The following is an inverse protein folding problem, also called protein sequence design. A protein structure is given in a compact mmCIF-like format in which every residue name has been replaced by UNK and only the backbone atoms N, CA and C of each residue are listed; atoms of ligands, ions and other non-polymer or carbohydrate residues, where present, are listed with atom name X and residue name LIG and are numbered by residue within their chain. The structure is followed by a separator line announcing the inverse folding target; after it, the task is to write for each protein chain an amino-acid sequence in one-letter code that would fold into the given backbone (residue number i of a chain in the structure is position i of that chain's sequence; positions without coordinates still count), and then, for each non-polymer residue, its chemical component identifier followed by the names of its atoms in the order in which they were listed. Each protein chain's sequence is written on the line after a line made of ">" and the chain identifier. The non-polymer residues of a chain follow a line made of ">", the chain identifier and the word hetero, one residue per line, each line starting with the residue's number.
data_IF_576461737420
#
_entry.id   IF_576461737420
#
_cell.length_a   1.000
_cell.length_b   1.000
_cell.length_c   1.000
_cell.angle_alpha   90.00
_cell.angle_beta   90.00
_cell.angle_gamma   90.00
#
_symmetry.space_group_name_H-M   'P 1'
#
loop_
_entity.id
_entity.type
_entity.pdbx_description
1 polymer ?
#
# COMPACT_ATOMS: atom_id res chain seq x y z
N UNK A 1 -27.90 -7.33 -9.71
CA UNK A 1 -28.68 -5.69 -9.27
C UNK A 1 -29.62 -6.15 -8.42
N UNK A 2 -30.27 -5.26 -7.08
CA UNK A 2 -31.44 -4.92 -6.76
C UNK A 2 -30.87 -4.48 -5.38
N UNK A 3 -30.89 -3.23 -5.50
CA UNK A 3 -31.52 -2.20 -4.39
C UNK A 3 -30.93 -2.49 -2.66
N UNK A 4 -30.38 -1.56 -2.74
CA UNK A 4 -30.22 -1.03 -1.40
C UNK A 4 -31.27 -0.27 -0.67
N UNK A 5 -31.91 -0.63 0.03
CA UNK A 5 -32.91 -0.23 0.60
C UNK A 5 -32.57 1.61 1.35
N UNK A 6 -33.19 2.51 0.73
CA UNK A 6 -32.83 4.30 0.83
C UNK A 6 -33.69 4.37 2.34
N UNK A 7 -32.55 5.07 3.19
CA UNK A 7 -32.72 6.58 3.29
C UNK A 7 -33.91 6.14 4.78
N UNK A 8 -34.87 5.66 5.40
CA UNK A 8 -35.87 6.07 6.51
C UNK A 8 -34.69 6.54 7.48
N UNK A 9 -34.98 8.02 7.69
CA UNK A 9 -34.10 8.74 8.88
C UNK A 9 -34.64 8.59 10.03
N UNK A 10 -32.81 7.83 10.46
CA UNK A 10 -32.84 7.94 11.75
C UNK A 10 -33.20 9.07 13.17
N UNK A 11 -34.03 8.87 14.13
CA UNK A 11 -34.58 9.76 15.01
C UNK A 11 -33.10 9.81 15.24
N UNK A 12 -32.70 11.95 16.21
CA UNK A 12 -31.75 12.19 16.98
C UNK A 12 -31.56 11.25 17.50
N UNK A 13 -32.14 10.46 18.69
CA UNK A 13 -32.01 9.21 19.66
C UNK A 13 -31.15 8.29 18.95
N UNK A 14 -31.72 7.92 17.75
CA UNK A 14 -31.18 6.78 17.07
C UNK A 14 -29.55 7.07 16.97
N UNK A 15 -29.72 8.22 16.13
CA UNK A 15 -28.52 8.71 15.56
C UNK A 15 -27.31 8.81 16.86
N UNK A 16 -27.65 9.18 18.00
CA UNK A 16 -26.78 9.05 18.89
C UNK A 16 -26.30 7.87 19.62
N UNK A 17 -27.34 7.12 19.77
CA UNK A 17 -27.45 5.69 19.55
C UNK A 17 -26.15 4.93 18.46
N UNK A 18 -26.60 4.83 17.75
CA UNK A 18 -25.60 4.77 16.38
C UNK A 18 -24.08 4.52 17.08
N UNK A 19 -23.85 6.04 16.72
CA UNK A 19 -22.51 6.79 16.85
C UNK A 19 -21.65 6.02 18.11
N UNK A 20 -22.79 6.46 19.50
CA UNK A 20 -21.94 5.86 20.78
C UNK A 20 -21.83 3.95 21.02
N UNK A 21 -22.42 3.35 20.04
CA UNK A 21 -22.16 2.21 19.78
C UNK A 21 -21.06 2.18 18.78
N UNK A 22 -20.57 2.74 17.60
CA UNK A 22 -19.58 2.86 16.86
C UNK A 22 -18.41 3.16 18.18
N UNK A 23 -18.43 3.94 18.76
CA UNK A 23 -17.51 4.19 20.11
C UNK A 23 -17.05 2.88 20.92
N UNK A 24 -18.00 2.53 21.21
CA UNK A 24 -18.19 1.66 22.41
C UNK A 24 -17.24 0.07 21.80
N UNK A 25 -18.37 -0.20 20.55
CA UNK A 25 -17.91 -1.59 20.18
C UNK A 25 -16.25 -1.38 19.05
N UNK A 26 -16.06 -0.45 18.33
CA UNK A 26 -14.89 -0.21 18.07
C UNK A 26 -14.22 -1.10 16.79
N UNK A 27 -13.86 -1.86 16.75
CA UNK A 27 -13.51 -2.69 15.55
C UNK A 27 -14.68 -4.60 15.68
N UNK A 28 -15.40 -4.61 16.60
CA UNK A 28 -16.56 -5.82 16.81
C UNK A 28 -17.40 -5.30 15.74
N UNK A 29 -17.90 -6.23 14.64
CA UNK A 29 -18.90 -5.74 13.19
C UNK A 29 -19.76 -5.35 14.24
N UNK A 30 -20.55 -4.80 14.12
CA UNK A 30 -22.23 -4.59 13.84
C UNK A 30 -22.61 -4.11 12.99
N UNK A 31 -24.34 -4.21 12.53
CA UNK A 31 -25.69 -3.80 11.79
C UNK A 31 -26.45 -3.13 12.65
N UNK A 32 -26.98 -2.48 12.00
CA UNK A 32 -28.41 -2.09 12.76
C UNK A 32 -29.35 -1.65 11.47
N UNK A 33 -30.98 -1.71 11.64
CA UNK A 33 -31.93 -1.66 10.74
C UNK A 33 -33.18 -0.97 11.53
N UNK A 34 -33.61 -0.35 11.09
CA UNK A 34 -35.11 0.30 11.89
C UNK A 34 -36.02 -0.91 11.62
N UNK A 35 -36.82 -1.55 12.93
CA UNK A 35 -37.33 -2.45 12.92
C UNK A 35 -38.68 -2.17 12.56
N UNK A 36 -39.98 -2.88 12.33
CA UNK A 36 -41.32 -2.56 12.28
C UNK A 36 -42.22 -1.26 13.13
N UNK A 37 -41.46 -1.49 13.93
CA UNK A 37 -41.77 -0.70 15.35
C UNK A 37 -41.34 0.35 15.60
N UNK A 38 -40.45 0.96 14.68
CA UNK A 38 -40.06 2.39 14.89
C UNK A 38 -38.88 2.44 15.49
N UNK A 39 -37.92 0.91 16.26
CA UNK A 39 -36.93 1.03 16.97
C UNK A 39 -35.95 0.29 16.37
N UNK A 40 -34.23 0.93 16.97
CA UNK A 40 -33.15 0.48 16.05
C UNK A 40 -33.25 -0.83 16.77
N UNK A 41 -33.07 -1.79 15.79
CA UNK A 41 -32.96 -2.74 16.19
C UNK A 41 -31.15 -3.22 15.44
N UNK A 42 -30.09 -3.75 16.73
CA UNK A 42 -28.70 -3.96 16.50
C UNK A 42 -28.51 -4.95 16.41
N UNK A 43 -27.68 -5.32 15.25
CA UNK A 43 -26.77 -6.94 15.58
C UNK A 43 -25.58 -6.77 15.39
N UNK A 44 -25.32 -7.35 16.47
CA UNK A 44 -23.38 -7.23 17.08
C UNK A 44 -22.61 -8.78 16.90
N UNK A 45 -21.39 -9.11 16.10
CA UNK A 45 -21.12 -9.73 15.79
C UNK A 45 -20.51 -10.82 17.18
N UNK A 46 -20.66 -11.90 17.47
CA UNK A 46 -20.60 -12.65 18.77
C UNK A 46 -21.81 -12.57 19.37
N UNK A 47 -22.45 -11.49 19.46
CA UNK A 47 -23.93 -11.79 20.35
C UNK A 47 -24.94 -12.62 19.59
N UNK A 48 -25.35 -13.65 20.50
CA UNK A 48 -26.26 -14.59 20.34
C UNK A 48 -27.94 -14.05 19.90
N UNK A 49 -28.51 -12.46 20.34
CA UNK A 49 -29.70 -12.19 20.01
C UNK A 49 -29.80 -10.82 19.86
N UNK A 50 -30.60 -10.49 18.73
CA UNK A 50 -30.43 -9.06 18.12
C UNK A 50 -31.19 -8.26 19.20
N UNK A 51 -30.33 -6.74 19.52
CA UNK A 51 -30.68 -6.40 20.76
C UNK A 51 -31.47 -4.65 20.22
N UNK A 52 -32.59 -4.55 20.94
CA UNK A 52 -33.26 -3.72 19.99
C UNK A 52 -33.43 -2.22 21.19
N UNK A 53 -33.30 -1.22 20.69
CA UNK A 53 -33.45 0.17 21.32
C UNK A 53 -35.16 0.18 21.95
N UNK A 54 -35.23 0.43 23.09
CA UNK A 54 -36.52 0.94 24.26
C UNK A 54 -37.37 1.92 23.29
N UNK A 55 -38.69 1.85 24.11
CA UNK A 55 -40.09 2.45 22.94
C UNK A 55 -40.09 3.96 23.25
N UNK A 56 -39.27 4.70 23.90
CA UNK A 56 -39.82 6.03 24.69
C UNK A 56 -38.47 6.92 24.36
N UNK A 57 -38.39 7.47 23.53
CA UNK A 57 -36.88 8.70 23.33
C UNK A 57 -37.29 10.02 24.32
N UNK A 58 -37.92 9.95 25.05
CA UNK A 58 -38.35 10.83 25.89
C UNK A 58 -37.52 10.76 27.78
N UNK A 59 -37.41 9.40 27.26
CA UNK A 59 -36.82 8.90 28.92
C UNK A 59 -35.36 9.15 28.80
N UNK A 60 -34.72 10.32 29.31
CA UNK A 60 -33.06 10.60 29.44
C UNK A 60 -32.06 9.04 29.47
N UNK A 61 -32.60 8.35 30.64
CA UNK A 61 -31.91 7.16 30.70
C UNK A 61 -31.88 5.97 29.69
N UNK A 62 -32.97 6.13 28.91
CA UNK A 62 -33.25 4.76 28.14
C UNK A 62 -31.76 4.41 26.97
N UNK A 63 -31.09 5.42 26.40
CA UNK A 63 -30.10 5.48 25.60
C UNK A 63 -28.93 4.98 27.14
N UNK A 64 -29.00 5.48 28.27
CA UNK A 64 -27.80 4.23 29.11
C UNK A 64 -27.91 2.73 29.47
N UNK A 65 -29.42 3.14 29.56
CA UNK A 65 -29.84 1.63 29.84
C UNK A 65 -29.47 0.52 28.47
N UNK A 66 -29.53 0.68 27.40
CA UNK A 66 -29.59 0.45 26.29
C UNK A 66 -27.89 0.13 26.29
N UNK A 67 -27.02 1.18 26.22
CA UNK A 67 -25.52 1.07 26.12
C UNK A 67 -24.77 0.00 27.30
N UNK A 68 -25.67 -0.08 28.60
CA UNK A 68 -25.15 -0.99 29.78
C UNK A 68 -25.78 -2.16 29.20
N UNK A 69 -26.92 -2.61 28.24
CA UNK A 69 -27.42 -3.73 28.12
C UNK A 69 -26.08 -4.44 26.69
N UNK A 70 -25.32 -3.64 25.99
CA UNK A 70 -25.01 -3.51 25.17
C UNK A 70 -23.36 -4.05 25.79
N UNK A 71 -23.00 -3.27 26.79
CA UNK A 71 -21.55 -3.37 27.36
C UNK A 71 -21.52 -4.46 28.76
N UNK A 72 -22.45 -5.09 28.27
CA UNK A 72 -22.73 -6.17 29.26
C UNK A 72 -22.44 -7.59 28.88
N UNK A 73 -23.17 -7.29 27.08
CA UNK A 73 -23.65 -8.23 25.91
C UNK A 73 -21.95 -8.72 25.54
N UNK A 74 -21.51 -7.77 25.24
CA UNK A 74 -20.00 -7.32 25.19
C UNK A 74 -19.06 -8.35 25.94
N UNK A 75 -19.19 -7.92 27.61
CA UNK A 75 -18.13 -8.87 28.46
C UNK A 75 -18.99 -10.20 28.51
N UNK A 76 -19.95 -11.05 27.81
CA UNK A 76 -20.32 -12.39 27.87
C UNK A 76 -19.30 -12.92 26.96
N UNK A 77 -19.16 -12.01 25.67
CA UNK A 77 -18.34 -12.23 24.06
C UNK A 77 -16.81 -12.26 25.05
N UNK A 78 -16.13 -11.99 25.59
CA UNK A 78 -14.81 -11.41 26.41
C UNK A 78 -14.71 -12.71 27.21
N UNK A 79 -15.63 -13.25 28.10
CA UNK A 79 -15.92 -14.30 28.82
C UNK A 79 -15.48 -16.14 28.18
N UNK A 80 -16.28 -16.01 26.99
CA UNK A 80 -16.42 -17.21 26.32
C UNK A 80 -14.81 -17.81 26.16
N UNK A 81 -14.28 -16.96 26.32
CA UNK A 81 -12.71 -17.22 25.23
C UNK A 81 -11.17 -17.58 26.58
N UNK A 82 -11.90 -17.80 27.62
CA UNK A 82 -10.64 -18.24 28.69
C UNK A 82 -11.44 -18.32 29.71
N UNK A 83 -11.46 -19.79 30.30
CA UNK A 83 -10.61 -20.21 31.66
C UNK A 83 -9.47 -19.47 32.69
N UNK A 84 -8.97 -18.52 32.83
CA UNK A 84 -8.46 -18.99 34.07
C UNK A 84 -8.66 -17.77 35.05
N UNK A 85 -8.28 -18.24 36.63
CA UNK A 85 -8.29 -16.70 37.35
C UNK A 85 -6.84 -15.90 37.35
N UNK A 86 -7.52 -14.66 38.30
CA UNK A 86 -7.16 -13.80 38.12
C UNK A 86 -5.92 -13.62 39.11
N UNK A 87 -4.92 -12.98 39.23
CA UNK A 87 -3.64 -12.78 40.19
C UNK A 87 -3.28 -11.16 39.46
N UNK A 88 -3.34 -10.45 40.33
CA UNK A 88 -3.14 -8.80 40.17
C UNK A 88 -1.79 -8.36 39.49
N UNK A 89 -1.48 -7.47 38.34
CA UNK A 89 -0.15 -6.96 38.00
C UNK A 89 -1.11 -5.74 37.48
N UNK A 90 -1.45 -4.84 37.96
CA UNK A 90 -1.59 -3.39 37.29
C UNK A 90 -0.47 -2.47 36.82
N UNK A 91 -0.02 -2.60 36.44
CA UNK A 91 0.73 -1.74 35.57
C UNK A 91 0.97 -1.80 34.11
N UNK A 92 1.06 -3.22 33.55
CA UNK A 92 0.91 -3.48 32.37
C UNK A 92 -0.09 -3.49 30.96
N UNK A 93 -1.51 -3.68 31.61
CA UNK A 93 -2.47 -3.60 30.69
C UNK A 93 -2.61 -1.95 29.60
N UNK A 94 -1.94 -0.69 30.98
CA UNK A 94 -1.78 0.37 29.45
C UNK A 94 -0.67 0.49 28.08
N UNK A 95 0.21 -0.03 29.05
CA UNK A 95 1.03 0.08 27.73
C UNK A 95 0.99 -0.86 26.73
N UNK A 96 0.00 -2.06 26.83
CA UNK A 96 -0.38 -2.87 25.67
C UNK A 96 -1.83 -2.36 24.85
N UNK A 97 -2.82 -1.83 25.82
CA UNK A 97 -3.63 -1.06 24.66
C UNK A 97 -2.76 -0.19 24.16
N UNK A 98 -1.90 0.82 24.16
CA UNK A 98 -1.65 1.77 23.96
C UNK A 98 -0.90 1.56 22.41
N UNK A 99 0.07 0.47 22.65
CA UNK A 99 0.52 -0.29 21.40
C UNK A 99 -0.04 -0.67 20.83
N UNK A 100 -1.68 -1.49 21.48
CA UNK A 100 -2.41 -2.33 19.75
C UNK A 100 -2.97 -0.76 19.40
N UNK A 101 -3.53 -0.09 19.76
CA UNK A 101 -4.04 1.43 19.19
C UNK A 101 -3.35 1.83 18.46
N UNK A 102 -2.06 2.08 18.48
CA UNK A 102 -0.86 2.82 17.48
C UNK A 102 -0.95 1.70 16.11
N UNK A 103 -0.62 0.14 16.53
CA UNK A 103 -0.50 -1.00 15.25
C UNK A 103 -1.78 -0.50 14.38
N UNK A 104 -2.86 -0.07 14.73
CA UNK A 104 -4.42 -0.29 14.16
C UNK A 104 -4.44 1.13 13.58
N UNK A 105 -4.24 2.27 14.29
CA UNK A 105 -3.37 3.83 13.77
C UNK A 105 -2.92 3.13 12.28
N UNK A 106 -1.64 2.56 12.81
CA UNK A 106 -0.85 2.44 11.50
C UNK A 106 -1.81 1.85 10.24
N UNK A 107 -2.35 0.70 10.80
CA UNK A 107 -2.93 -0.17 9.78
C UNK A 107 -3.92 0.54 8.71
N UNK A 108 -4.92 0.85 9.83
CA UNK A 108 -5.97 2.06 9.39
C UNK A 108 -5.23 3.63 8.02
N UNK A 109 -3.74 3.69 7.88
CA UNK A 109 -2.98 4.48 7.50
C UNK A 109 -2.95 4.12 6.17
N UNK A 110 -2.32 2.86 6.48
CA UNK A 110 -1.30 1.97 5.28
C UNK A 110 -2.93 1.47 4.54
N UNK A 111 -3.84 0.87 4.99
CA UNK A 111 -4.99 0.49 4.13
C UNK A 111 -5.76 1.70 3.40
N UNK A 112 -5.65 3.09 4.13
CA UNK A 112 -6.30 3.93 3.08
C UNK A 112 -5.61 4.42 2.03
N UNK A 113 -4.37 4.40 2.00
CA UNK A 113 -3.52 4.80 1.34
C UNK A 113 -3.56 3.66 0.21
N UNK A 114 -3.30 2.65 0.47
CA UNK A 114 -3.72 1.56 -0.31
C UNK A 114 -5.31 1.98 -1.10
N UNK A 115 -5.93 1.81 -0.44
CA UNK A 115 -7.48 1.91 -1.01
C UNK A 115 -7.00 3.43 -2.07
N UNK A 116 -6.17 4.31 -1.56
CA UNK A 116 -6.26 5.12 -2.83
C UNK A 116 -6.02 5.42 -3.94
N UNK A 117 -4.80 4.25 -4.30
CA UNK A 117 -3.83 4.07 -4.88
C UNK A 117 -4.28 2.60 -5.61
N UNK A 118 -5.25 2.05 -5.07
CA UNK A 118 -5.63 0.81 -5.71
C UNK A 118 -6.24 0.13 -7.31
N UNK A 119 -6.36 1.42 -7.84
CA UNK A 119 -6.75 1.21 -9.34
C UNK A 119 -5.08 1.26 -10.25
N UNK A 120 -4.17 2.38 -9.76
CA UNK A 120 -3.54 1.94 -9.86
C UNK A 120 -2.19 0.70 -10.01
N UNK A 121 -2.22 0.14 -8.36
CA UNK A 121 -1.68 -0.92 -8.17
C UNK A 121 -2.39 -1.79 -8.89
N UNK A 122 -3.76 -1.79 -9.25
CA UNK A 122 -4.35 -2.83 -10.58
C UNK A 122 -3.48 -2.71 -11.99
N UNK A 123 -3.48 -1.87 -12.26
CA UNK A 123 -3.14 -1.30 -13.31
C UNK A 123 -1.15 -1.90 -13.56
N UNK A 124 -0.43 -2.14 -12.81
CA UNK A 124 0.78 -2.29 -12.37
C UNK A 124 0.92 -3.57 -12.76
N UNK A 125 0.05 -4.55 -11.87
CA UNK A 125 -0.52 -5.89 -11.74
C UNK A 125 -0.72 -6.53 -13.31
N UNK A 126 -1.78 -5.77 -13.65
CA UNK A 126 -1.96 -5.91 -14.86
C UNK A 126 -0.92 -6.11 -16.15
N UNK A 127 -0.30 -4.88 -15.75
CA UNK A 127 0.95 -4.67 -16.84
C UNK A 127 2.48 -5.63 -16.63
N UNK A 128 2.35 -6.35 -15.51
CA UNK A 128 3.40 -6.74 -14.58
C UNK A 128 3.23 -8.54 -15.46
N UNK A 129 1.64 -9.17 -15.13
CA UNK A 129 1.16 -10.22 -15.42
C UNK A 129 1.55 -10.29 -16.73
N UNK A 130 0.85 -9.86 -17.94
CA UNK A 130 1.72 -9.48 -19.85
C UNK A 130 2.40 -9.56 -19.66
N UNK A 131 3.48 -8.72 -19.21
CA UNK A 131 4.95 -8.80 -19.42
C UNK A 131 5.98 -10.04 -19.04
N UNK A 132 5.76 -10.75 -18.04
CA UNK A 132 6.00 -11.70 -17.50
C UNK A 132 5.59 -13.43 -18.06
N UNK A 133 4.60 -13.04 -18.61
CA UNK A 133 3.45 -14.34 -19.03
C UNK A 133 3.16 -15.10 -18.06
N UNK A 134 3.06 -14.58 -16.99
CA UNK A 134 2.97 -15.45 -16.33
C UNK A 134 1.99 -14.98 -14.55
N UNK A 135 1.22 -15.60 -13.68
CA UNK A 135 0.75 -15.03 -12.73
C UNK A 135 1.54 -15.14 -11.58
N UNK A 136 2.70 -15.98 -11.17
CA UNK A 136 4.06 -15.94 -9.60
C UNK A 136 3.86 -14.15 -9.55
N UNK A 137 4.24 -13.15 -10.39
CA UNK A 137 4.65 -12.15 -10.12
C UNK A 137 3.97 -11.25 -9.00
N UNK A 138 2.48 -12.10 -9.03
CA UNK A 138 1.58 -11.00 -8.35
C UNK A 138 1.83 -11.16 -6.89
N UNK A 139 2.15 -12.26 -6.25
CA UNK A 139 2.47 -13.16 -5.23
C UNK A 139 3.58 -12.21 -4.74
N UNK A 140 4.93 -12.27 -5.43
CA UNK A 140 5.44 -11.34 -5.10
C UNK A 140 5.75 -9.96 -4.90
N UNK A 141 4.81 -8.74 -6.00
CA UNK A 141 4.58 -7.97 -5.80
C UNK A 141 4.45 -7.26 -4.82
N UNK A 142 2.63 -8.28 -4.39
CA UNK A 142 1.61 -7.85 -3.62
C UNK A 142 2.69 -7.67 -1.80
N UNK A 143 3.72 -8.85 -2.03
CA UNK A 143 4.89 -9.06 -1.16
C UNK A 143 5.35 -7.92 -0.74
N UNK A 144 5.64 -7.26 -1.89
CA UNK A 144 6.74 -6.09 -1.73
C UNK A 144 6.12 -4.50 -1.50
N UNK A 145 5.03 -5.15 -1.65
CA UNK A 145 4.10 -3.69 -1.66
C UNK A 145 3.63 -3.73 0.29
N UNK A 146 3.65 -4.66 0.68
CA UNK A 146 3.12 -4.64 2.09
C UNK A 146 4.53 -4.16 2.81
N UNK A 147 5.50 -4.62 2.41
CA UNK A 147 6.43 -4.73 3.35
C UNK A 147 7.04 -2.57 3.01
N UNK A 148 6.95 -2.55 1.92
CA UNK A 148 6.90 -0.74 1.49
C UNK A 148 6.36 0.14 2.16
N UNK A 149 4.98 -0.51 1.86
CA UNK A 149 4.29 0.48 3.02
C UNK A 149 3.90 0.33 4.42
N UNK A 150 4.50 -0.96 5.03
CA UNK A 150 4.95 -0.90 6.52
C UNK A 150 5.73 0.05 6.51
N UNK A 151 7.20 -0.19 5.83
CA UNK A 151 8.11 0.92 5.76
C UNK A 151 8.25 2.33 5.75
N UNK A 152 7.45 2.73 4.82
CA UNK A 152 7.00 4.21 4.67
C UNK A 152 6.19 4.38 5.88
N UNK A 153 5.49 4.18 6.41
CA UNK A 153 4.30 3.93 7.40
C UNK A 153 5.41 4.33 8.75
N UNK A 154 6.41 3.41 8.69
CA UNK A 154 7.39 3.75 10.03
C UNK A 154 8.46 5.10 9.89
N UNK A 155 8.42 4.97 8.37
CA UNK A 155 9.22 6.67 8.16
C UNK A 155 8.50 7.82 9.07
N UNK A 156 6.85 7.63 8.55
CA UNK A 156 6.14 8.79 8.80
C UNK A 156 5.48 8.72 10.04
N UNK A 157 5.70 7.42 10.79
CA UNK A 157 5.29 7.55 12.31
C UNK A 157 6.35 7.49 13.30
N UNK A 158 7.48 8.15 13.48
CA UNK A 158 8.38 8.23 14.53
C UNK A 158 8.10 8.39 15.80
N UNK A 159 7.18 8.84 16.02
CA UNK A 159 6.84 8.77 17.53
C UNK A 159 6.08 7.18 18.38
N UNK A 160 5.32 6.45 16.61
CA UNK A 160 4.97 4.94 17.92
C UNK A 160 5.48 4.24 18.33
N UNK A 161 6.96 4.29 18.86
CA UNK A 161 7.46 3.09 19.64
C UNK A 161 7.74 2.40 18.63
N UNK A 162 9.13 1.30 19.44
CA UNK A 162 9.15 0.18 18.62
C UNK A 162 8.71 -0.74 18.39
N UNK A 163 8.27 -1.22 17.16
CA UNK A 163 7.35 -2.22 16.80
C UNK A 163 7.87 -3.67 16.76
N UNK A 164 7.99 -4.61 17.33
CA UNK A 164 8.27 -6.14 18.00
C UNK A 164 7.86 -6.64 16.22
N UNK A 165 9.30 -7.91 16.19
CA UNK A 165 8.81 -8.66 14.91
C UNK A 165 7.37 -9.34 14.65
N UNK A 166 6.83 -9.67 16.22
CA UNK A 166 5.71 -10.63 16.01
C UNK A 166 4.38 -9.67 15.61
N UNK A 167 4.34 -8.12 16.06
CA UNK A 167 3.42 -7.03 15.37
C UNK A 167 3.44 -6.89 13.89
N UNK A 168 4.61 -6.88 13.79
CA UNK A 168 5.10 -6.70 12.22
C UNK A 168 4.82 -7.82 11.66
N UNK A 169 4.54 -8.97 11.68
CA UNK A 169 3.96 -9.65 10.87
C UNK A 169 2.54 -10.13 11.21
N UNK A 170 2.56 -9.82 12.15
CA UNK A 170 0.64 -9.55 12.47
C UNK A 170 0.13 -8.44 11.40
N UNK A 171 0.84 -7.74 11.48
CA UNK A 171 0.30 -6.45 10.78
C UNK A 171 0.71 -6.47 9.23
N UNK A 172 1.82 -7.39 8.84
CA UNK A 172 1.77 -7.89 8.00
C UNK A 172 0.89 -8.97 6.70
N UNK A 173 0.31 -9.48 8.15
CA UNK A 173 -0.44 -10.57 7.18
C UNK A 173 -2.27 -10.20 7.14
N UNK A 174 -2.18 -9.29 7.90
CA UNK A 174 -3.78 -8.42 8.34
C UNK A 174 -3.65 -7.22 6.88
N UNK A 175 -2.95 -6.76 6.76
CA UNK A 175 -2.52 -6.24 5.12
C UNK A 175 -2.89 -6.93 4.02
N UNK A 176 -1.78 -8.49 4.40
CA UNK A 176 -2.62 -9.68 3.42
C UNK A 176 -3.46 -9.96 2.74
N UNK A 177 -4.66 -10.40 3.44
CA UNK A 177 -6.13 -10.24 3.55
C UNK A 177 -6.71 -9.35 2.84
N UNK A 178 -5.96 -7.52 3.76
CA UNK A 178 -6.88 -6.88 3.13
C UNK A 178 -6.55 -6.32 1.55
N UNK A 179 -5.45 -6.48 1.05
CA UNK A 179 -4.61 -6.45 -0.40
C UNK A 179 -5.59 -7.06 -1.14
N UNK A 180 -5.11 -8.90 -0.53
CA UNK A 180 -6.16 -9.85 -1.38
C UNK A 180 -8.01 -9.69 -1.80
N UNK A 181 -8.55 -8.86 -1.08
CA UNK A 181 -9.61 -8.53 -0.81
C UNK A 181 -9.63 -7.19 -1.79
N UNK A 182 -9.24 -6.87 -2.10
CA UNK A 182 -8.91 -5.14 -2.58
C UNK A 182 -8.72 -5.16 -3.82
N UNK A 183 -7.57 -5.98 -4.77
CA UNK A 183 -7.48 -6.85 -5.58
C UNK A 183 -7.66 -8.05 -6.23
N UNK A 184 -7.86 -8.33 -7.73
CA UNK A 184 -8.80 -8.74 -8.44
C UNK A 184 -8.24 -10.05 -7.75
N UNK A 185 -8.62 -11.32 -7.55
CA UNK A 185 -7.85 -12.42 -7.70
C UNK A 185 -7.01 -13.21 -8.59
N UNK A 186 -5.70 -14.12 -8.40
CA UNK A 186 -4.90 -14.99 -9.44
C UNK A 186 -5.75 -15.17 -10.88
N UNK A 187 -7.29 -15.83 -10.28
CA UNK A 187 -8.33 -16.42 -11.63
C UNK A 187 -8.27 -15.56 -12.92
N UNK A 188 -8.60 -14.19 -11.92
CA UNK A 188 -8.75 -12.97 -13.36
C UNK A 188 -8.03 -12.57 -14.32
N UNK A 189 -6.17 -12.55 -13.29
CA UNK A 189 -5.02 -12.36 -14.36
C UNK A 189 -4.43 -13.55 -14.67
N UNK A 190 -5.18 -14.94 -14.74
CA UNK A 190 -5.36 -16.14 -15.79
C UNK A 190 -5.72 -16.06 -16.75
N UNK A 191 -7.25 -15.61 -16.92
CA UNK A 191 -8.37 -15.31 -17.62
C UNK A 191 -7.78 -13.91 -18.99
N UNK A 192 -7.30 -12.95 -17.75
CA UNK A 192 -6.45 -11.99 -18.86
C UNK A 192 -5.96 -12.62 -20.01
N UNK A 193 -4.24 -13.07 -19.31
CA UNK A 193 -3.31 -13.98 -19.89
C UNK A 193 -3.78 -14.83 -21.06
N UNK A 194 -4.82 -15.52 -20.62
CA UNK A 194 -5.21 -16.68 -22.14
C UNK A 194 -6.05 -15.80 -22.59
N UNK A 195 -6.89 -14.84 -22.72
CA UNK A 195 -7.76 -14.02 -23.63
C UNK A 195 -6.32 -12.91 -24.27
N UNK A 196 -5.27 -12.64 -24.13
CA UNK A 196 -4.20 -12.07 -25.11
C UNK A 196 -3.20 -13.16 -25.72
N UNK A 197 -3.25 -14.29 -25.25
CA UNK A 197 -3.06 -15.44 -25.65
C UNK A 197 -4.04 -16.02 -27.37
N UNK A 198 -4.46 -15.20 -27.40
CA UNK A 198 -5.92 -15.65 -28.25
C UNK A 198 -6.20 -14.72 -29.58
N UNK A 199 -5.27 -13.58 -29.44
CA UNK A 199 -5.38 -12.13 -29.86
C UNK A 199 -3.44 -12.19 -30.86
N UNK A 200 -3.16 -12.56 -31.63
CA UNK A 200 -2.23 -12.40 -32.24
C UNK A 200 -2.95 -13.47 -33.79
N UNK A 201 -3.67 -12.93 -34.50
CA UNK A 201 -4.28 -12.89 -35.92
C UNK A 201 -3.45 -13.59 -36.93
N UNK A 202 -4.05 -14.08 -38.12
CA UNK A 202 -5.17 -13.65 -38.63
C UNK A 202 -5.55 -14.69 -39.64
N UNK A 203 -7.26 -13.86 -40.63
CA UNK A 203 -6.65 -14.40 -41.95
C UNK A 203 -7.98 -15.77 -42.18
N UNK A 204 -9.09 -15.85 -42.01
CA UNK A 204 -10.42 -16.70 -43.56
C UNK A 204 -9.39 -18.54 -43.83
N UNK A 205 -10.75 -18.88 -43.57
CA UNK A 205 -11.51 -19.44 -44.38
C UNK A 205 -12.41 -20.45 -43.78
N UNK A 206 -13.28 -20.56 -44.38
CA UNK A 206 -15.04 -21.63 -44.47
C UNK A 206 -14.12 -22.90 -44.89
N UNK A 207 -14.58 -24.02 -44.15
CA UNK A 207 -14.66 -25.18 -44.47
C UNK A 207 -15.55 -26.55 -43.43
N UNK A 208 -16.76 -26.42 -43.28
CA UNK A 208 -17.50 -27.48 -42.35
C UNK A 208 -16.42 -29.35 -42.84
N UNK A 209 -17.02 -29.77 -41.82
CA UNK A 209 -17.22 -31.03 -42.25
C UNK A 209 -16.26 -32.14 -41.10
N UNK A 210 -16.63 -32.60 -40.28
CA UNK A 210 -16.92 -33.81 -39.73
C UNK A 210 -15.73 -34.83 -39.81
N UNK A 211 -15.26 -35.53 -38.86
CA UNK A 211 -15.32 -36.43 -38.28
C UNK A 211 -14.13 -37.83 -39.27
N UNK A 212 -13.26 -37.87 -38.50
CA UNK A 212 -12.71 -39.42 -38.21
C UNK A 212 -11.96 -39.82 -37.77
N UNK A 213 -11.17 -40.45 -36.72
CA UNK A 213 -10.45 -41.70 -35.97
C UNK A 213 -9.00 -41.37 -36.41
N UNK A 214 -8.30 -41.36 -36.16
CA UNK A 214 -7.14 -42.54 -35.03
C UNK A 214 -5.71 -42.87 -35.95
N UNK A 215 -4.59 -42.88 -35.82
CA UNK A 215 -4.08 -43.39 -34.34
C UNK A 215 -2.75 -42.92 -34.08
N UNK A 216 -2.01 -42.72 -32.79
CA UNK A 216 -0.61 -43.04 -32.52
C UNK A 216 0.57 -42.60 -33.06
N UNK A 217 1.46 -41.99 -32.03
CA UNK A 217 2.86 -42.35 -31.86
C UNK A 217 3.49 -41.18 -30.72
N UNK A 218 4.01 -41.79 -29.73
CA UNK A 218 4.79 -41.34 -28.99
C UNK A 218 6.25 -41.14 -30.10
N UNK A 219 7.12 -39.40 -29.21
CA UNK A 219 8.18 -39.72 -29.11
C UNK A 219 8.82 -38.34 -28.47
N UNK A 220 9.58 -38.92 -27.70
CA UNK A 220 10.30 -37.47 -26.41
C UNK A 220 11.19 -36.85 -27.19
N UNK A 221 11.34 -35.72 -26.49
CA UNK A 221 12.65 -35.01 -26.84
C UNK A 221 13.33 -34.04 -25.64
N UNK A 222 14.53 -34.17 -25.44
CA UNK A 222 15.23 -33.90 -24.36
C UNK A 222 15.61 -32.76 -24.24
N UNK A 223 16.20 -31.83 -23.62
CA UNK A 223 17.23 -30.74 -23.04
C UNK A 223 17.19 -30.06 -21.82
N UNK A 224 18.56 -31.68 -21.18
CA UNK A 224 19.52 -30.92 -20.18
C UNK A 224 19.83 -29.86 -20.04
N UNK A 225 19.70 -29.49 -18.82
CA UNK A 225 20.49 -27.88 -17.93
C UNK A 225 20.94 -29.35 -16.98
N UNK A 226 22.63 -28.80 -17.16
CA UNK A 226 22.93 -29.22 -15.62
C UNK A 226 23.13 -28.47 -14.47
N UNK A 227 22.40 -29.05 -13.61
CA UNK A 227 22.54 -29.15 -11.75
C UNK A 227 24.46 -28.86 -11.82
N UNK A 228 24.53 -27.71 -11.47
CA UNK A 228 26.03 -27.72 -10.57
C UNK A 228 25.55 -27.81 -9.03
N UNK A 229 26.00 -28.51 -8.32
CA UNK A 229 26.18 -28.75 -7.22
C UNK A 229 26.78 -28.13 -6.43
N UNK A 230 26.72 -27.99 -5.18
CA UNK A 230 27.77 -26.63 -4.41
C UNK A 230 27.56 -27.37 -2.95
N UNK A 231 28.38 -28.04 -2.29
CA UNK A 231 27.93 -28.53 -1.01
C UNK A 231 28.30 -27.37 0.09
N UNK A 232 27.15 -27.68 1.08
CA UNK A 232 28.09 -27.46 2.78
C UNK A 232 29.78 -26.93 3.11
N UNK A 233 29.28 -25.93 3.77
CA UNK A 233 30.26 -25.46 4.72
C UNK A 233 29.64 -24.74 5.96
N UNK A 234 29.95 -25.68 6.86
CA UNK A 234 29.79 -24.76 8.10
C UNK A 234 30.56 -23.73 8.54
N UNK A 235 30.47 -23.03 9.78
CA UNK A 235 31.56 -22.21 10.90
C UNK A 235 32.63 -21.61 10.46
N UNK A 236 32.72 -20.50 10.92
CA UNK A 236 32.93 -19.87 12.24
C UNK A 236 33.28 -18.12 12.09
N UNK A 237 32.47 -17.24 12.78
CA UNK A 237 33.24 -16.74 13.68
C UNK A 237 34.41 -15.74 13.53
N UNK A 238 33.91 -14.39 13.21
CA UNK A 238 34.32 -12.84 13.61
C UNK A 238 33.70 -12.28 14.50
N UNK A 239 33.68 -12.52 15.87
CA UNK A 239 34.87 -12.00 16.68
C UNK A 239 34.57 -10.05 16.11
N UNK A 240 34.73 -9.65 17.67
CA UNK A 240 34.58 -8.24 17.64
C UNK A 240 36.18 -7.51 17.42
N UNK A 241 36.41 -6.60 16.99
CA UNK A 241 37.37 -5.53 17.28
C UNK A 241 36.92 -3.73 16.59
N UNK A 242 36.55 -2.88 17.25
CA UNK A 242 36.79 -2.05 18.07
C UNK A 242 38.13 -1.05 17.13
N UNK A 243 37.00 0.30 16.98
CA UNK A 243 37.48 1.63 17.30
C UNK A 243 38.92 1.70 17.59
N UNK A 244 39.61 1.86 17.05
CA UNK A 244 40.74 3.25 17.55
C UNK A 244 41.84 3.50 16.79
N UNK A 245 42.68 3.87 16.07
CA UNK A 245 42.51 5.55 15.85
C UNK A 245 43.75 5.88 14.91
N UNK A 246 43.84 7.32 14.92
CA UNK A 246 45.18 8.47 14.39
C UNK A 246 45.26 8.40 13.02
N UNK A 247 44.66 9.46 12.81
CA UNK A 247 45.13 10.67 11.51
C UNK A 247 46.50 11.01 11.45
N UNK A 248 47.26 10.26 10.37
CA UNK A 248 48.55 11.49 10.15
C UNK A 248 48.15 11.21 8.39
N UNK A 249 48.47 12.76 8.30
CA UNK A 249 48.72 13.09 6.47
C UNK A 249 50.00 13.12 6.57
N UNK A 250 50.44 12.93 5.46
CA UNK A 250 51.71 12.98 4.42
C UNK A 250 51.90 13.27 3.08
N UNK A 251 52.07 14.13 2.60
CA UNK A 251 51.86 14.43 1.29
C UNK A 251 52.56 14.05 0.13
N UNK A 252 52.42 14.22 -1.29
CA UNK A 252 53.33 14.07 -2.46
C UNK A 252 54.32 13.11 -2.34
N UNK A 253 53.82 12.45 -4.28
CA UNK A 253 55.11 12.34 -5.45
C UNK A 253 54.41 11.76 -6.50
N UNK A 254 53.68 12.73 -7.58
CA UNK A 254 54.37 13.33 -8.65
C UNK A 254 55.53 12.60 -9.07
N UNK A 255 54.81 11.41 -9.92
CA UNK A 255 55.92 11.83 -12.04
C UNK A 255 54.44 10.59 -12.55
N UNK A 256 54.23 11.28 -13.53
CA UNK A 256 54.94 10.94 -15.05
C UNK A 256 54.87 9.35 -15.69
N UNK A 257 54.00 9.63 -17.16
CA UNK A 257 54.38 8.97 -18.07
C UNK A 257 53.76 7.55 -18.79
N UNK A 258 52.85 7.21 -19.18
CA UNK A 258 52.68 7.76 -20.59
C UNK A 258 53.00 5.96 -21.14
N UNK A 259 51.97 6.06 -22.26
CA UNK A 259 51.86 5.15 -23.77
C UNK A 259 52.41 3.59 -23.41
N UNK A 260 52.00 2.77 -23.95
CA UNK A 260 50.77 2.54 -25.11
C UNK A 260 49.80 1.24 -24.95
N UNK A 261 49.06 0.64 -25.85
CA UNK A 261 48.63 1.11 -26.66
C UNK A 261 47.12 0.49 -27.29
N UNK A 262 46.13 0.96 -28.58
CA UNK A 262 45.37 0.58 -29.04
C UNK A 262 44.77 -1.19 -28.95
N UNK A 263 43.50 -1.63 -28.94
CA UNK A 263 42.55 -2.07 -29.23
C UNK A 263 40.86 -1.96 -29.25
N UNK A 264 40.39 -1.10 -30.27
CA UNK A 264 39.25 -0.91 -30.43
C UNK A 264 38.27 -2.07 -30.05
N UNK A 265 36.93 -1.49 -28.95
CA UNK A 265 35.30 -1.94 -29.52
C UNK A 265 34.98 -0.54 -29.40
N UNK A 266 34.25 0.49 -29.88
CA UNK A 266 33.10 0.41 -31.02
C UNK A 266 32.08 -0.37 -29.90
N UNK A 267 31.52 0.88 -29.40
CA UNK A 267 29.89 0.92 -28.52
C UNK A 267 29.49 1.76 -29.97
N UNK A 268 28.69 1.08 -30.78
CA UNK A 268 27.64 1.50 -31.34
C UNK A 268 26.19 1.03 -31.07
N UNK A 269 25.90 1.58 -29.81
CA UNK A 269 24.56 1.54 -29.82
C UNK A 269 24.04 3.01 -28.56
N UNK A 270 23.87 3.89 -28.84
CA UNK A 270 23.49 4.83 -27.93
C UNK A 270 21.60 4.90 -27.54
N UNK A 271 21.65 3.50 -27.19
CA UNK A 271 20.12 3.18 -26.57
C UNK A 271 20.44 2.84 -24.99
N UNK A 272 20.89 3.88 -24.14
CA UNK A 272 20.86 3.52 -22.84
C UNK A 272 19.59 3.42 -22.59
N UNK A 273 19.48 2.38 -21.91
CA UNK A 273 18.16 1.61 -21.10
C UNK A 273 18.69 2.07 -19.87
N UNK A 274 18.27 3.13 -19.04
CA UNK A 274 17.86 3.44 -17.84
C UNK A 274 17.40 2.53 -16.81
N UNK A 275 17.00 1.80 -17.67
CA UNK A 275 16.14 0.90 -16.80
C UNK A 275 16.93 -0.38 -16.52
N UNK A 276 17.98 -0.80 -17.17
CA UNK A 276 18.98 -1.46 -17.10
C UNK A 276 20.13 -1.24 -15.42
N UNK A 277 20.17 0.42 -15.24
CA UNK A 277 20.96 0.65 -14.09
C UNK A 277 19.62 0.92 -12.75
N UNK A 278 17.93 1.30 -13.12
CA UNK A 278 17.51 1.35 -11.50
C UNK A 278 17.36 -0.11 -11.86
N UNK A 279 17.10 -1.16 -12.84
CA UNK A 279 16.60 -2.37 -12.08
C UNK A 279 17.92 -3.17 -11.02
N UNK A 280 18.70 -2.74 -10.96
CA UNK A 280 19.91 -3.32 -10.18
C UNK A 280 19.19 -3.08 -8.74
N UNK A 281 20.00 -3.84 -7.62
CA UNK A 281 19.96 -3.65 -6.57
C UNK A 281 20.81 -2.56 -5.78
N UNK A 282 20.11 -2.40 -4.81
CA UNK A 282 20.76 -1.06 -4.31
C UNK A 282 22.46 -0.72 -3.68
N UNK A 283 23.25 -1.51 -3.62
CA UNK A 283 24.58 -2.56 -3.56
C UNK A 283 25.11 -2.50 -4.98
N UNK A 284 24.70 -2.93 -5.79
CA UNK A 284 25.27 -3.42 -7.39
C UNK A 284 24.65 -2.01 -8.03
N UNK A 285 23.72 -1.47 -7.70
CA UNK A 285 23.90 0.40 -8.42
C UNK A 285 25.29 1.29 -7.61
N UNK A 286 25.41 1.20 -6.13
CA UNK A 286 26.24 1.44 -5.57
C UNK A 286 27.47 1.10 -6.36
N UNK A 287 27.78 -0.08 -6.61
CA UNK A 287 29.06 -0.43 -6.80
C UNK A 287 29.26 -0.01 -8.38
N UNK A 288 28.03 -0.11 -9.26
CA UNK A 288 28.64 0.99 -10.95
C UNK A 288 28.98 1.98 -10.10
N UNK A 289 28.42 3.12 -9.48
CA UNK A 289 28.17 4.32 -9.92
C UNK A 289 29.65 4.37 -8.96
N UNK A 290 30.15 3.64 -8.24
CA UNK A 290 31.36 4.22 -7.59
C UNK A 290 32.55 4.03 -8.88
N UNK A 291 32.20 3.43 -10.09
CA UNK A 291 33.50 3.63 -10.94
C UNK A 291 33.55 4.42 -11.50
N UNK A 292 32.28 5.66 -11.24
CA UNK A 292 32.83 6.74 -11.79
C UNK A 292 33.76 7.64 -11.38
N UNK A 293 34.31 8.74 -12.67
CA UNK A 293 35.61 9.35 -12.34
C UNK A 293 34.72 10.59 -11.03
N UNK A 294 35.36 11.61 -10.33
CA UNK A 294 34.79 13.04 -9.92
C UNK A 294 34.14 13.59 -10.33
N UNK A 295 34.86 13.93 -12.12
CA UNK A 295 34.56 14.47 -13.13
C UNK A 295 32.86 13.74 -14.08
N UNK A 296 33.08 12.53 -13.70
CA UNK A 296 31.88 11.84 -14.53
C UNK A 296 30.65 12.05 -13.31
N UNK A 297 31.08 12.05 -11.99
CA UNK A 297 29.98 11.79 -11.34
C UNK A 297 29.54 13.32 -11.16
N UNK A 298 30.16 14.23 -11.43
CA UNK A 298 29.52 15.90 -11.51
C UNK A 298 28.87 16.17 -12.36
N UNK A 299 28.96 15.66 -13.66
CA UNK A 299 28.42 15.85 -14.80
C UNK A 299 27.12 15.18 -14.50
N UNK A 300 26.76 14.05 -14.29
CA UNK A 300 25.96 12.98 -13.74
C UNK A 300 24.93 13.61 -13.07
N UNK A 301 25.23 14.51 -11.96
CA UNK A 301 24.65 14.88 -10.86
C UNK A 301 23.94 16.50 -11.63
N UNK A 302 24.90 17.28 -13.16
CA UNK A 302 24.58 18.30 -13.69
C UNK A 302 23.21 17.80 -14.32
N UNK A 303 23.30 16.83 -15.28
CA UNK A 303 22.76 16.26 -16.48
C UNK A 303 21.49 15.70 -15.15
N UNK A 304 21.22 15.17 -14.53
CA UNK A 304 20.31 14.92 -13.77
C UNK A 304 19.25 15.67 -13.05
N UNK A 305 20.31 16.86 -12.54
CA UNK A 305 19.71 18.27 -12.07
C UNK A 305 19.01 19.25 -13.51
N UNK A 306 19.27 18.98 -14.54
CA UNK A 306 18.65 19.66 -15.57
C UNK A 306 17.36 19.04 -16.02
N UNK A 307 17.46 17.50 -16.08
CA UNK A 307 16.16 16.73 -16.68
C UNK A 307 15.16 16.78 -15.65
N UNK A 308 15.57 16.96 -14.64
CA UNK A 308 14.43 17.73 -12.98
C UNK A 308 13.81 18.75 -13.53
N UNK A 309 14.83 19.69 -13.67
CA UNK A 309 14.19 21.05 -14.17
C UNK A 309 13.37 21.01 -14.92
N UNK A 310 13.78 20.39 -16.48
CA UNK A 310 12.74 20.49 -18.07
C UNK A 310 11.76 19.71 -17.29
N UNK A 311 11.72 18.30 -16.57
CA UNK A 311 10.16 17.93 -16.23
C UNK A 311 9.49 18.37 -15.35
N UNK A 312 9.97 19.37 -14.46
CA UNK A 312 9.36 20.37 -13.68
C UNK A 312 8.69 21.86 -14.66
N UNK A 313 9.36 21.85 -15.75
CA UNK A 313 8.91 23.05 -16.98
C UNK A 313 7.67 22.30 -17.45
N UNK A 314 7.99 21.31 -18.52
CA UNK A 314 7.02 20.11 -18.83
C UNK A 314 5.88 20.22 -18.42
N UNK A 315 5.84 20.26 -17.05
CA UNK A 315 3.98 19.86 -16.26
C UNK A 315 4.13 20.95 -15.77
N UNK A 316 4.38 22.30 -15.96
CA UNK A 316 3.77 23.69 -15.78
C UNK A 316 3.48 23.79 -17.04
N UNK A 317 3.93 23.72 -18.16
CA UNK A 317 3.36 23.92 -19.84
C UNK A 317 1.95 23.16 -19.61
N UNK A 318 1.94 21.92 -19.19
CA UNK A 318 0.83 21.14 -19.55
C UNK A 318 -0.26 21.19 -18.23
N UNK A 319 -0.06 21.94 -17.39
CA UNK A 319 -0.79 22.78 -16.08
C UNK A 319 -1.60 24.45 -17.36
N UNK A 320 -0.75 24.61 -17.71
CA UNK A 320 -1.00 25.63 -18.19
C UNK A 320 -1.97 25.36 -19.59
N UNK A 321 -1.53 24.80 -20.93
CA UNK A 321 -2.05 24.04 -21.50
C UNK A 321 -3.88 23.41 -21.36
N UNK A 322 -3.87 22.93 -20.19
CA UNK A 322 -5.05 22.38 -19.67
C UNK A 322 -6.03 23.31 -18.98
N UNK A 323 -5.33 24.38 -18.37
CA UNK A 323 -5.84 25.57 -18.17
C UNK A 323 -6.43 26.66 -19.25
N UNK A 324 -5.98 26.70 -20.41
CA UNK A 324 -6.49 26.97 -21.18
C UNK A 324 -7.54 26.62 -21.89
N UNK A 325 -7.49 25.28 -22.20
CA UNK A 325 -8.39 24.10 -22.48
C UNK A 325 -9.15 24.37 -21.97
N UNK A 326 -9.80 24.56 -21.36
CA UNK A 326 -10.59 24.47 -20.24
C UNK A 326 -11.18 26.15 -19.70
N UNK A 327 -10.58 26.91 -20.58
CA UNK A 327 -11.29 28.07 -20.39
C UNK A 327 -10.86 28.87 -19.20
N UNK A 328 -10.24 28.38 -18.38
CA UNK A 328 -9.69 28.96 -16.81
C UNK A 328 -8.74 30.08 -17.00
N UNK A 329 -8.84 31.25 -16.89
CA UNK A 329 -7.95 32.36 -17.09
C UNK A 329 -6.97 32.94 -15.87
N UNK A 330 -6.08 32.92 -15.68
CA UNK A 330 -4.73 32.87 -14.62
C UNK A 330 -6.06 33.80 -13.93
N UNK A 331 -6.50 34.97 -14.57
CA UNK A 331 -7.10 35.98 -13.76
C UNK A 331 -8.50 35.76 -12.92
N UNK A 332 -9.22 34.86 -13.59
CA UNK A 332 -10.24 34.32 -13.31
C UNK A 332 -9.77 34.10 -12.02
N UNK A 333 -8.31 32.79 -11.56
CA UNK A 333 -8.21 31.99 -10.34
C UNK A 333 -7.32 33.05 -9.45
N UNK A 334 -6.57 34.35 -10.19
CA UNK A 334 -6.26 35.38 -8.61
C UNK A 334 -7.84 36.05 -8.64
N UNK A 335 -8.84 36.43 -8.85
CA UNK A 335 -9.87 36.84 -8.40
C UNK A 335 -10.51 35.82 -7.77
N UNK A 336 -10.65 34.78 -7.80
CA UNK A 336 -11.24 34.02 -6.84
C UNK A 336 -10.58 33.98 -5.74
N UNK A 337 -9.41 33.57 -6.11
CA UNK A 337 -8.40 34.24 -4.65
C UNK A 337 -8.57 35.13 -3.85
N UNK A 338 -8.21 36.39 -4.40
CA UNK A 338 -8.60 37.88 -3.83
C UNK A 338 -10.52 37.65 -3.45
N UNK A 339 -11.14 37.39 -3.86
CA UNK A 339 -12.47 37.45 -3.51
C UNK A 339 -12.47 36.15 -1.93
N UNK A 340 -11.90 34.95 -2.20
CA UNK A 340 -11.99 34.30 -1.25
C UNK A 340 -10.84 35.27 0.37
N UNK A 341 -10.27 35.79 0.01
CA UNK A 341 -9.23 36.32 1.16
C UNK A 341 -10.05 37.29 1.87
N UNK A 342 -10.38 38.85 0.59
CA UNK A 342 -11.67 39.31 1.44
C UNK A 342 -12.58 39.09 2.09
N UNK A 343 -13.49 38.07 1.83
CA UNK A 343 -13.97 37.09 2.16
C UNK A 343 -13.69 36.87 3.60
N UNK A 344 -12.35 36.22 4.04
CA UNK A 344 -11.88 35.64 5.04
C UNK A 344 -11.60 36.89 6.19
N UNK A 345 -10.89 37.86 5.25
CA UNK A 345 -10.73 39.11 6.09
C UNK A 345 -11.70 39.64 6.61
N UNK A 346 -13.21 39.80 6.50
CA UNK A 346 -14.20 40.12 7.09
C UNK A 346 -14.96 39.39 8.10
N UNK A 347 -15.09 37.63 7.74
CA UNK A 347 -14.97 37.22 8.69
C UNK A 347 -14.55 37.25 10.05
N UNK A 348 -13.17 37.61 9.83
CA UNK A 348 -12.52 37.80 11.11
C UNK A 348 -12.39 38.68 11.88
N UNK A 349 -13.05 39.65 11.38
CA UNK A 349 -13.67 41.39 12.21
C UNK A 349 -15.15 40.91 12.37
N UNK A 350 -15.93 39.81 12.40
CA UNK A 350 -16.99 40.06 13.01
C UNK A 350 -16.78 39.18 14.47
N UNK A 351 -16.03 38.10 14.31
CA UNK A 351 -15.43 37.74 15.73
C UNK A 351 -14.67 38.60 16.49
N UNK A 352 -14.17 39.72 16.10
CA UNK A 352 -13.96 40.80 17.28
C UNK A 352 -14.87 41.83 17.94
N UNK A 353 -16.06 41.81 17.27
CA UNK A 353 -17.33 42.73 18.14
C UNK A 353 -18.30 42.21 19.21
N UNK A 354 -18.42 40.39 19.25
CA UNK A 354 -19.00 39.70 19.81
C UNK A 354 -18.40 39.66 21.35
#
# INVERSE_FOLDING_TARGET
>A
MANSPQARKYSKYQKEIIKELTKTLGLIPFTYQKAKNNHLKVLIDGVKKPLYTGSTPSDYNSQHNFMSLVRQEIRVIDKDVSPEPIKQKNSKMDLQMHKKHNTEKMLKTILKSLRHIVTAIKKREEKLVIEAGTIKPISEHRKVLITDSIQRAKRDNSGLGYLTNKEMNALENELKIHIDFMLPNVAYYAMKLSELGKVTTPTQNEVDTSMTKDEVVSIEFSSKIKEVNCNKMDNESMNICTVDNVNKESEMNVISSAKSSAQSAIIDDPSTDIHAVTSLSDSARIAVLQQLTKSEAAQLIADITQAVELNRQADMQHVLSFMQEKGISLDDIAAQLSEICAANAESSKVHLIA
#
